data_IF_766137901580
#
_entry.id   IF_766137901580
#
_cell.length_a   1.000
_cell.length_b   1.000
_cell.length_c   1.000
_cell.angle_alpha   90.00
_cell.angle_beta   90.00
_cell.angle_gamma   90.00
#
_symmetry.space_group_name_H-M   'P 1'
#
loop_
_entity.id
_entity.type
_entity.pdbx_description
1 polymer ?
#
# COMPACT_ATOMS: atom_id res chain seq x y z
N UNK A 1 -4.76 12.69 -4.83
CA UNK A 1 -5.15 12.82 -3.73
C UNK A 1 -5.59 14.01 -3.68
N UNK A 2 -6.46 14.41 -2.99
CA UNK A 2 -6.81 16.15 -2.18
C UNK A 2 -6.75 15.76 -0.73
N UNK A 3 -6.32 16.62 -0.04
CA UNK A 3 -6.37 17.06 1.44
C UNK A 3 -6.83 18.71 2.11
N UNK A 4 -7.45 18.60 2.82
CA UNK A 4 -7.75 19.80 3.07
C UNK A 4 -7.17 20.58 4.34
N UNK A 5 -5.64 19.81 4.73
CA UNK A 5 -5.13 20.44 5.72
C UNK A 5 -5.46 20.15 7.29
N UNK A 6 -6.54 19.83 7.20
CA UNK A 6 -7.40 18.90 8.45
C UNK A 6 -7.35 17.40 8.55
N UNK A 7 -8.29 17.25 8.49
CA UNK A 7 -8.75 15.87 8.61
C UNK A 7 -9.58 15.01 7.56
N UNK A 8 -9.68 15.71 6.11
CA UNK A 8 -10.32 14.70 5.04
C UNK A 8 -9.24 14.76 3.71
N UNK A 9 -9.25 13.11 3.46
CA UNK A 9 -8.47 13.13 2.48
C UNK A 9 -9.50 12.35 0.88
N UNK A 10 -9.18 12.69 0.31
CA UNK A 10 -10.42 12.08 -1.24
C UNK A 10 -9.22 11.88 -2.24
N UNK A 11 -9.94 10.88 -3.32
CA UNK A 11 -9.01 10.65 -4.16
C UNK A 11 -8.71 9.26 -4.72
N UNK A 12 -7.54 8.94 -5.16
CA UNK A 12 -7.16 7.81 -5.87
C UNK A 12 -5.73 7.43 -5.67
N UNK A 13 -4.92 6.08 -5.30
CA UNK A 13 -3.56 6.32 -5.51
C UNK A 13 -3.82 4.48 -6.02
N UNK A 14 -2.73 4.37 -6.98
CA UNK A 14 -3.10 3.14 -7.78
C UNK A 14 -1.39 2.65 -7.77
N UNK A 15 -1.24 1.49 -7.35
CA UNK A 15 0.44 1.03 -8.29
C UNK A 15 -0.24 -0.53 -8.70
N UNK A 16 0.18 -0.19 -10.40
CA UNK A 16 0.50 -1.37 -11.34
C UNK A 16 1.10 -2.32 -10.61
N UNK A 17 0.35 -3.57 -10.64
CA UNK A 17 1.09 -4.93 -10.05
C UNK A 17 1.70 -5.85 -11.50
N UNK A 18 1.85 -5.65 -12.45
CA UNK A 18 2.07 -5.74 -13.33
C UNK A 18 3.92 -4.89 -13.07
N UNK A 19 4.09 -4.30 -12.17
CA UNK A 19 5.69 -3.50 -12.09
C UNK A 19 6.11 -4.06 -10.73
N UNK A 20 5.94 -5.20 -10.05
CA UNK A 20 6.32 -6.08 -9.74
C UNK A 20 7.90 -6.25 -9.80
N UNK A 21 8.68 -5.73 -9.32
CA UNK A 21 9.96 -6.29 -9.50
C UNK A 21 10.74 -6.38 -8.11
N UNK A 22 11.05 -7.86 -7.76
CA UNK A 22 12.14 -8.11 -6.61
C UNK A 22 13.20 -8.05 -7.00
N UNK A 23 14.14 -8.19 -8.42
CA UNK A 23 15.21 -8.68 -8.65
C UNK A 23 15.80 -9.92 -9.18
N UNK A 24 14.37 -10.50 -9.20
CA UNK A 24 14.25 -11.98 -9.47
C UNK A 24 13.10 -12.40 -10.48
N UNK A 25 13.33 -12.47 -12.02
CA UNK A 25 11.85 -12.87 -12.93
C UNK A 25 11.15 -14.00 -12.15
N UNK A 26 11.46 -14.98 -11.99
CA UNK A 26 10.53 -16.17 -11.59
C UNK A 26 9.64 -15.62 -10.81
N UNK A 27 10.62 -14.67 -9.25
CA UNK A 27 9.86 -14.46 -8.16
C UNK A 27 8.43 -13.38 -8.54
N UNK A 28 9.36 -12.68 -9.07
CA UNK A 28 7.93 -11.89 -9.87
C UNK A 28 7.11 -12.64 -10.66
N UNK A 29 7.18 -13.55 -11.58
CA UNK A 29 6.26 -13.63 -12.54
C UNK A 29 5.47 -14.63 -11.11
N UNK A 30 5.97 -15.55 -9.86
CA UNK A 30 4.35 -15.75 -8.73
C UNK A 30 4.13 -15.06 -8.18
N UNK A 31 5.15 -13.79 -7.89
CA UNK A 31 3.99 -12.84 -7.18
C UNK A 31 3.34 -12.14 -7.80
N UNK A 32 3.18 -11.60 -9.36
CA UNK A 32 2.16 -11.46 -9.93
C UNK A 32 1.01 -12.57 -10.11
N UNK A 33 1.27 -13.88 -10.18
CA UNK A 33 -0.02 -14.59 -10.01
C UNK A 33 -0.90 -14.79 -8.67
N UNK A 34 0.73 -14.99 -7.02
CA UNK A 34 -0.61 -14.46 -6.59
C UNK A 34 -1.76 -13.81 -5.77
N UNK A 35 -0.56 -12.14 -6.75
CA UNK A 35 -1.44 -10.91 -6.13
C UNK A 35 -2.70 -11.03 -7.65
N UNK A 36 -2.74 -12.06 -8.22
CA UNK A 36 -4.05 -11.83 -9.31
C UNK A 36 -4.00 -11.22 -10.42
N UNK A 37 -2.56 -10.57 -10.21
CA UNK A 37 -2.95 -9.25 -10.96
C UNK A 37 -3.10 -9.17 -13.04
N UNK A 38 -3.40 -10.70 -13.64
CA UNK A 38 -4.05 -10.23 -14.83
C UNK A 38 -5.56 -10.24 -14.41
N UNK A 39 -5.91 -10.78 -13.21
CA UNK A 39 -7.59 -10.29 -13.33
C UNK A 39 -8.14 -8.93 -12.42
N UNK A 40 -6.64 -8.20 -11.51
CA UNK A 40 -7.10 -7.42 -10.76
C UNK A 40 -5.78 -6.52 -10.78
N UNK A 41 -5.76 -5.85 -12.13
CA UNK A 41 -4.13 -5.08 -12.33
C UNK A 41 -3.59 -3.87 -11.56
N UNK A 42 -4.52 -3.48 -10.91
CA UNK A 42 -3.97 -2.53 -9.95
C UNK A 42 -4.48 -3.02 -8.39
N UNK A 43 -3.32 -2.39 -7.58
CA UNK A 43 -4.02 -2.14 -6.46
C UNK A 43 -3.93 -0.51 -5.94
N UNK A 44 -5.17 -0.39 -5.24
CA UNK A 44 -5.74 1.07 -5.24
C UNK A 44 -5.89 1.29 -3.93
N UNK A 45 -5.53 2.51 -3.36
CA UNK A 45 -5.95 3.26 -1.72
C UNK A 45 -6.68 4.23 -2.33
N UNK A 46 -7.85 4.29 -1.28
CA UNK A 46 -8.66 5.36 -1.40
C UNK A 46 -8.66 6.13 -0.41
N UNK A 47 -7.49 7.28 0.16
CA UNK A 47 -8.06 8.07 1.06
C UNK A 47 -9.07 8.44 1.53
N UNK A 48 -9.54 8.41 3.19
CA UNK A 48 -10.91 9.02 3.50
C UNK A 48 -10.51 10.18 4.31
N UNK A 49 -9.42 9.96 5.35
CA UNK A 49 -8.88 10.97 6.18
C UNK A 49 -7.45 11.01 6.26
N UNK A 50 -6.75 12.17 6.55
CA UNK A 50 -5.78 12.18 6.58
C UNK A 50 -5.14 13.69 8.01
N UNK A 51 -4.80 13.30 8.72
CA UNK A 51 -4.70 14.08 9.90
C UNK A 51 -3.14 13.97 10.79
N UNK A 52 -2.30 14.75 11.70
CA UNK A 52 -1.64 14.78 12.18
C UNK A 52 -2.00 13.81 13.82
N UNK A 53 -1.02 12.74 14.09
CA UNK A 53 -1.32 12.15 15.59
C UNK A 53 -0.05 12.15 16.51
N UNK A 54 -0.12 13.61 17.00
CA UNK A 54 1.32 13.69 18.32
C UNK A 54 2.46 13.63 17.03
N UNK A 55 3.72 12.98 17.26
CA UNK A 55 4.43 13.46 15.61
C UNK A 55 4.61 12.75 14.83
N UNK A 56 3.75 12.26 14.58
CA UNK A 56 3.26 10.83 13.15
C UNK A 56 1.97 11.51 12.90
N UNK A 57 1.99 11.45 11.37
CA UNK A 57 0.81 11.54 10.20
C UNK A 57 0.37 10.36 10.13
N UNK A 58 -1.24 10.10 9.95
CA UNK A 58 -2.10 9.11 10.01
C UNK A 58 -2.80 9.26 8.47
N UNK A 59 -2.96 8.10 7.56
CA UNK A 59 -3.93 8.42 6.33
C UNK A 59 -4.81 6.56 6.38
N UNK A 60 -6.00 7.28 6.65
CA UNK A 60 -6.80 6.24 6.70
C UNK A 60 -8.07 6.55 5.81
N UNK A 61 -7.94 5.04 4.96
CA UNK A 61 -8.66 4.38 3.69
C UNK A 61 -9.17 3.42 3.43
N UNK A 62 -9.67 3.11 2.42
CA UNK A 62 -9.66 1.67 2.06
C UNK A 62 -8.73 1.08 0.91
N UNK A 63 -8.07 -0.30 0.95
CA UNK A 63 -7.26 -0.64 0.27
C UNK A 63 -8.02 -1.87 -0.90
N UNK A 64 -7.91 -1.49 -2.01
CA UNK A 64 -8.51 -2.19 -2.90
C UNK A 64 -7.06 -3.13 -3.69
N UNK A 65 -7.25 -4.11 -3.41
CA UNK A 65 -6.43 -5.59 -3.71
C UNK A 65 -6.72 -7.00 -4.12
N UNK A 66 -6.57 -7.76 -5.07
CA UNK A 66 -6.81 -9.19 -5.32
C UNK A 66 -8.42 -9.03 -5.06
N UNK A 67 -9.33 -8.30 -5.11
CA UNK A 67 -10.49 -8.50 -5.77
C UNK A 67 -11.41 -8.14 -4.56
N UNK A 68 -10.55 -7.83 -2.94
CA UNK A 68 -10.88 -7.34 -2.24
C UNK A 68 -10.79 -6.14 -1.90
N UNK A 69 -11.73 -5.15 -1.24
CA UNK A 69 -11.75 -4.01 -0.09
C UNK A 69 -11.61 -4.10 1.30
N UNK A 70 -10.69 -3.45 1.97
CA UNK A 70 -10.54 -3.58 3.40
C UNK A 70 -9.90 -2.32 3.99
N UNK A 71 -9.78 -2.19 5.26
CA UNK A 71 -9.66 -0.91 5.76
C UNK A 71 -8.10 -0.50 6.13
N UNK A 72 -7.31 0.31 6.02
CA UNK A 72 -6.36 -0.02 6.20
C UNK A 72 -5.75 1.93 6.90
N UNK A 73 -5.39 1.67 7.57
CA UNK A 73 -4.43 2.90 8.63
C UNK A 73 -2.60 2.70 8.52
N UNK A 74 -2.35 3.92 7.41
CA UNK A 74 -0.98 4.03 7.63
C UNK A 74 -0.49 4.87 8.27
N UNK A 75 0.40 4.80 9.23
CA UNK A 75 1.16 5.65 10.23
C UNK A 75 2.69 6.18 9.28
N UNK A 76 3.59 7.43 9.32
CA UNK A 76 3.86 7.78 8.80
C UNK A 76 5.01 9.30 9.28
N UNK A 77 5.49 10.03 8.52
CA UNK A 77 5.83 11.42 8.65
C UNK A 77 5.34 12.11 7.37
N UNK A 78 5.05 13.25 7.73
CA UNK A 78 4.74 14.35 6.60
C UNK A 78 5.75 15.49 6.75
N UNK A 79 6.48 15.90 5.30
CA UNK A 79 7.24 16.63 5.97
C UNK A 79 7.14 17.51 4.67
N UNK A 80 7.44 18.73 4.23
CA UNK A 80 6.87 19.91 3.45
C UNK A 80 8.57 19.84 2.85
N UNK A 81 8.81 19.87 1.52
CA UNK A 81 9.88 19.45 0.67
C UNK A 81 9.18 20.21 -0.90
N UNK A 82 10.18 21.38 -1.09
CA UNK A 82 10.30 20.85 -3.04
C UNK A 82 8.77 21.80 -3.47
N UNK A 83 8.43 22.90 -2.72
CA UNK A 83 6.61 23.34 -2.48
C UNK A 83 5.99 22.39 -2.86
N UNK A 84 5.88 21.05 -1.99
CA UNK A 84 4.67 20.47 -2.02
C UNK A 84 5.10 19.20 -0.70
N UNK A 85 4.56 18.49 -0.31
CA UNK A 85 4.81 17.26 0.74
C UNK A 85 5.78 15.63 0.42
N UNK A 86 6.39 15.42 1.42
CA UNK A 86 6.62 14.05 0.79
C UNK A 86 6.06 13.36 2.24
N UNK A 87 5.47 12.32 2.05
CA UNK A 87 4.77 11.49 2.88
C UNK A 87 5.72 10.05 3.07
N UNK A 88 6.44 9.42 4.07
CA UNK A 88 7.42 8.11 4.01
C UNK A 88 5.99 7.82 5.48
N UNK A 89 5.40 6.15 4.75
CA UNK A 89 4.99 5.91 6.33
C UNK A 89 4.74 4.43 5.64
N UNK A 90 4.36 3.14 7.21
CA UNK A 90 4.44 2.17 6.95
C UNK A 90 2.81 1.65 7.54
N UNK A 91 2.07 0.16 7.20
CA UNK A 91 1.32 -0.70 7.70
C UNK A 91 1.47 -2.16 7.65
N UNK A 92 0.89 -2.68 8.49
CA UNK A 92 1.33 -4.46 8.54
C UNK A 92 -0.28 -5.09 8.46
N UNK A 93 -0.07 -5.82 7.09
CA UNK A 93 -1.10 -6.45 6.72
C UNK A 93 -0.84 -8.02 6.21
N UNK A 94 -1.50 -9.14 5.89
CA UNK A 94 -1.37 -10.43 5.93
C UNK A 94 -2.21 -11.30 4.49
N UNK A 95 -1.12 -11.77 4.15
CA UNK A 95 -1.46 -12.62 3.10
C UNK A 95 -3.19 -13.18 3.15
N UNK A 96 -3.09 -13.75 4.28
CA UNK A 96 -4.52 -14.56 4.65
C UNK A 96 -5.67 -13.19 4.94
N UNK A 97 -5.63 -12.31 5.02
CA UNK A 97 -6.74 -11.46 4.98
C UNK A 97 -6.99 -11.22 3.73
N UNK A 98 -5.94 -10.98 2.72
CA UNK A 98 -6.60 -10.44 1.02
C UNK A 98 -6.89 -11.97 0.47
N UNK A 99 -6.81 -12.82 1.44
CA UNK A 99 -7.12 -14.76 0.63
C UNK A 99 -6.33 -14.79 -0.30
N UNK A 100 -4.69 -14.51 -0.32
CA UNK A 100 -4.03 -14.66 -1.27
C UNK A 100 -2.63 -16.04 -0.60
N UNK A 101 -2.48 -16.56 -0.90
CA UNK A 101 -1.55 -17.76 -0.78
C UNK A 101 0.16 -17.26 -0.53
N UNK A 102 0.51 -17.82 0.77
CA UNK A 102 1.56 -17.78 1.19
C UNK A 102 2.81 -18.01 0.28
N UNK A 103 3.96 -17.27 0.03
CA UNK A 103 4.84 -18.12 -0.84
C UNK A 103 5.78 -19.25 -0.08
N UNK A 104 5.92 -20.31 -0.79
CA UNK A 104 6.89 -21.28 -0.07
C UNK A 104 7.34 -22.52 -1.16
N UNK A 105 8.73 -22.78 -0.87
CA UNK A 105 10.01 -23.26 -1.10
C UNK A 105 10.39 -24.75 -0.31
N UNK A 106 9.99 -25.87 -0.54
CA UNK A 106 10.11 -27.10 0.05
C UNK A 106 9.91 -26.78 1.37
N UNK A 107 10.69 -26.83 2.68
CA UNK A 107 10.32 -26.56 4.36
C UNK A 107 10.44 -25.01 4.38
N UNK A 108 10.55 -24.28 3.83
CA UNK A 108 10.07 -22.71 3.86
C UNK A 108 9.31 -21.77 3.69
N UNK A 109 8.87 -21.53 4.16
CA UNK A 109 7.26 -20.59 4.14
C UNK A 109 6.91 -18.95 4.57
N UNK A 110 6.92 -18.30 3.86
CA UNK A 110 7.13 -16.79 4.27
C UNK A 110 5.80 -16.57 5.08
N UNK A 111 6.11 -15.34 6.58
CA UNK A 111 5.17 -15.15 6.74
C UNK A 111 4.24 -14.91 6.39
N UNK A 112 3.20 -15.04 7.20
CA UNK A 112 1.51 -14.43 6.34
C UNK A 112 1.74 -13.04 6.80
N UNK A 113 2.19 -12.53 8.14
CA UNK A 113 2.45 -11.46 8.18
C UNK A 113 3.44 -10.56 6.98
N UNK A 114 3.08 -9.13 6.62
CA UNK A 114 3.80 -8.59 5.30
C UNK A 114 3.83 -7.10 6.26
N UNK A 115 5.06 -6.33 6.19
CA UNK A 115 4.75 -5.02 6.29
C UNK A 115 5.02 -4.29 5.05
N UNK A 116 4.61 -3.29 5.02
CA UNK A 116 4.63 -2.37 3.91
C UNK A 116 4.97 -1.00 3.91
N UNK A 117 5.71 -0.49 3.39
CA UNK A 117 6.32 1.06 3.27
C UNK A 117 5.98 1.78 2.05
N UNK A 118 5.97 2.64 2.20
CA UNK A 118 5.61 3.26 1.19
C UNK A 118 5.86 5.04 1.04
N UNK A 119 6.48 5.44 -0.04
CA UNK A 119 6.70 6.97 -0.21
C UNK A 119 6.06 7.49 -1.10
N UNK A 120 5.29 8.83 -1.16
CA UNK A 120 4.60 9.55 -1.58
C UNK A 120 5.11 11.01 -1.49
N UNK A 121 5.15 11.58 -2.81
CA UNK A 121 5.19 13.53 -3.19
C UNK A 121 3.90 13.94 -3.34
N UNK A 122 3.47 15.14 -3.00
CA UNK A 122 1.94 15.73 -3.52
C UNK A 122 2.70 17.05 -3.80
N UNK A 123 2.23 17.23 -5.08
CA UNK A 123 2.55 18.68 -5.55
C UNK A 123 1.35 19.07 -4.99
N UNK A 124 1.78 20.63 -4.85
CA UNK A 124 0.57 22.00 -4.85
C UNK A 124 0.04 22.19 -5.93
#
# INVERSE_FOLDING_TARGET
MLWDGRDKASGKVCLKQAAWDSGNAERDEKARKILKAEAYPEACLYPQRAYREGPGFVVEGELEMAGKRLPVRVLGELREEGGGYRFSGSFTTRFSQWGLERPRFLFLEVRDEVEVYLEARLLR
#
